data_IF_802466556757
#
_entry.id   IF_802466556757
#
_cell.length_a   1.000
_cell.length_b   1.000
_cell.length_c   1.000
_cell.angle_alpha   90.00
_cell.angle_beta   90.00
_cell.angle_gamma   90.00
#
_symmetry.space_group_name_H-M   'P 1'
#
loop_
_entity.id
_entity.type
_entity.pdbx_description
1 polymer ?
#
# COMPACT_ATOMS: atom_id res chain seq x y z
N UNK A 1 10.81 4.64 10.90
CA UNK A 1 10.72 3.17 10.63
C UNK A 1 9.22 3.17 10.48
N UNK A 2 8.47 2.28 9.34
CA UNK A 2 7.40 2.18 8.71
C UNK A 2 6.92 0.68 10.02
N UNK A 3 5.90 1.03 10.74
CA UNK A 3 5.73 -0.62 11.21
C UNK A 3 4.33 -1.37 10.59
N UNK A 4 3.88 -2.03 10.73
CA UNK A 4 2.76 -2.82 10.23
C UNK A 4 2.19 -2.38 10.49
N UNK A 5 1.42 -1.79 11.56
CA UNK A 5 -0.08 -0.88 12.21
C UNK A 5 -0.06 0.58 10.74
N UNK A 6 1.10 1.19 10.95
CA UNK A 6 1.27 1.57 9.71
C UNK A 6 0.92 1.72 7.85
N UNK A 7 1.57 0.20 7.76
CA UNK A 7 1.63 -0.35 6.60
C UNK A 7 -0.60 -0.62 6.40
N UNK A 8 -1.15 -1.13 7.49
CA UNK A 8 -2.42 -1.36 7.62
C UNK A 8 -3.04 -0.05 7.56
N UNK A 9 -3.00 0.99 7.67
CA UNK A 9 -3.67 2.16 8.07
C UNK A 9 -3.26 3.00 6.72
N UNK A 10 -2.51 2.72 6.00
CA UNK A 10 -2.01 3.19 4.80
C UNK A 10 -2.78 2.52 3.65
N UNK A 11 -2.93 1.03 3.46
CA UNK A 11 -3.42 0.12 2.54
C UNK A 11 -4.98 0.00 2.82
N UNK A 12 -5.91 0.54 4.77
CA UNK A 12 -7.25 1.00 4.50
C UNK A 12 -7.95 2.60 3.92
N UNK A 13 -6.94 3.21 3.76
CA UNK A 13 -7.15 4.59 3.35
C UNK A 13 -6.96 4.43 1.65
N UNK A 14 -6.13 3.53 0.67
CA UNK A 14 -5.92 3.64 -0.43
C UNK A 14 -7.31 2.85 -0.73
N UNK A 15 -7.82 1.30 -0.08
CA UNK A 15 -8.67 0.79 -0.47
C UNK A 15 -10.10 1.29 -0.56
N UNK A 16 -10.13 1.77 0.60
CA UNK A 16 -11.12 3.27 0.44
C UNK A 16 -11.57 4.00 -0.80
N UNK A 17 -10.76 4.07 -1.69
CA UNK A 17 -10.68 5.00 -2.84
C UNK A 17 -11.75 3.94 -3.91
N UNK A 18 -12.99 4.59 -4.54
CA UNK A 18 -13.67 4.18 -5.20
C UNK A 18 -13.35 3.73 -6.50
N UNK A 19 -12.57 4.61 -7.35
CA UNK A 19 -11.95 4.47 -8.61
C UNK A 19 -11.09 3.30 -8.39
N UNK A 20 -10.91 2.43 -9.05
CA UNK A 20 -10.43 0.95 -9.19
C UNK A 20 -8.70 1.70 -9.69
N UNK A 21 -9.24 3.06 -10.83
CA UNK A 21 -7.68 3.61 -11.52
C UNK A 21 -6.62 3.98 -10.48
N UNK A 22 -7.22 4.77 -9.93
CA UNK A 22 -6.90 5.47 -9.12
C UNK A 22 -5.95 5.19 -7.59
N UNK A 23 -7.08 3.88 -6.84
CA UNK A 23 -7.10 2.82 -6.33
C UNK A 23 -5.17 2.07 -6.69
N UNK A 24 -5.36 1.63 -7.84
CA UNK A 24 -4.20 1.17 -8.79
C UNK A 24 -2.77 1.90 -8.14
N UNK A 25 -3.03 3.64 -8.41
CA UNK A 25 -2.09 4.28 -8.80
C UNK A 25 -1.51 4.70 -7.54
N UNK A 26 -2.24 4.85 -6.42
CA UNK A 26 -2.15 5.06 -4.71
C UNK A 26 -1.22 3.91 -4.22
N UNK A 27 -1.70 2.88 -4.40
CA UNK A 27 -1.04 1.80 -4.18
C UNK A 27 0.19 1.21 -4.50
N UNK A 28 0.50 1.30 -5.79
CA UNK A 28 1.66 1.51 -6.50
C UNK A 28 2.73 2.37 -6.03
N UNK A 29 2.04 3.86 -6.01
CA UNK A 29 2.82 4.95 -5.12
C UNK A 29 3.37 4.77 -4.10
N UNK A 30 2.97 4.49 -3.10
CA UNK A 30 3.05 3.95 -1.68
C UNK A 30 3.83 2.69 -1.37
N UNK A 31 3.53 1.99 -2.39
CA UNK A 31 4.71 0.75 -2.51
C UNK A 31 5.88 1.16 -2.78
N UNK A 32 5.66 1.84 -3.63
CA UNK A 32 7.19 2.25 -4.09
C UNK A 32 7.99 3.03 -2.65
N UNK A 33 7.30 3.66 -2.18
CA UNK A 33 7.89 4.19 -0.95
C UNK A 33 8.18 3.36 0.54
N UNK A 34 7.49 2.41 0.50
CA UNK A 34 7.72 1.65 1.72
C UNK A 34 8.71 0.37 1.06
N UNK A 35 8.72 -0.03 -0.42
CA UNK A 35 10.18 -0.86 -0.71
C UNK A 35 11.22 -0.14 -0.63
N UNK A 36 11.34 1.26 -0.72
CA UNK A 36 12.71 1.84 -0.50
C UNK A 36 13.14 2.12 1.02
N UNK A 37 12.42 2.16 1.99
CA UNK A 37 12.01 2.41 3.27
C UNK A 37 12.97 0.87 4.14
N UNK A 38 12.23 -0.33 3.38
CA UNK A 38 12.20 -1.54 4.34
C UNK A 38 12.78 -2.02 3.15
N UNK A 39 13.70 -3.08 2.60
CA UNK A 39 13.65 -4.17 2.14
C UNK A 39 13.41 -5.76 1.83
N UNK A 40 12.68 -5.42 2.78
CA UNK A 40 11.61 -6.72 3.43
C UNK A 40 10.35 -6.78 3.20
N UNK A 41 9.94 -5.50 2.46
CA UNK A 41 8.48 -4.99 2.46
C UNK A 41 8.01 -6.09 0.82
N UNK A 42 6.54 -6.54 1.66
CA UNK A 42 5.97 -7.32 0.71
C UNK A 42 4.79 -6.10 -0.36
N UNK A 43 5.18 -6.54 -1.36
CA UNK A 43 4.18 -5.81 -2.34
C UNK A 43 3.32 -5.96 -2.26
N UNK A 44 3.35 -7.66 -2.74
CA UNK A 44 2.32 -8.36 -3.03
C UNK A 44 0.56 -8.36 -1.85
N UNK A 45 1.54 -8.44 -0.72
CA UNK A 45 1.01 -8.63 0.16
C UNK A 45 -0.03 -7.12 0.20
N UNK A 46 0.86 -6.31 0.15
CA UNK A 46 0.18 -4.48 0.75
C UNK A 46 -0.85 -4.11 -0.91
N UNK A 47 -1.04 -4.79 -1.82
CA UNK A 47 -1.51 -4.48 -2.65
C UNK A 47 -3.19 -5.60 -2.50
N UNK A 48 -2.89 -6.56 -2.03
CA UNK A 48 -4.33 -7.16 -1.71
C UNK A 48 -4.70 -7.04 -0.74
N UNK A 49 -4.09 -5.96 0.77
CA UNK A 49 -4.63 -5.15 1.61
C UNK A 49 -5.52 -3.64 1.01
N UNK A 50 -4.59 -3.38 -0.20
CA UNK A 50 -5.53 -2.12 -0.89
C UNK A 50 -6.33 -2.62 -1.59
N UNK A 51 -7.06 -3.76 -1.72
CA UNK A 51 -8.37 -4.35 -2.21
C UNK A 51 -7.95 -4.45 -4.11
N UNK A 52 -6.70 -4.69 -4.56
CA UNK A 52 -6.12 -5.19 -5.50
C UNK A 52 -6.04 -6.74 -5.62
#
# INVERSE_FOLDING_TARGET
>A
MSTRKHFQAVAATVSAIADKNEREKQAEFQAKIFAADNPRFDKSRFLAACGL
#
